data_IF_242235872875
#
_entry.id   IF_242235872875
#
_cell.length_a   1.000
_cell.length_b   1.000
_cell.length_c   1.000
_cell.angle_alpha   90.00
_cell.angle_beta   90.00
_cell.angle_gamma   90.00
#
_symmetry.space_group_name_H-M   'P 1'
#
loop_
_entity.id
_entity.type
_entity.pdbx_description
1 polymer ?
#
# COMPACT_ATOMS: atom_id res chain seq x y z
N UNK A 1 -4.54 14.84 13.14
CA UNK A 1 -4.65 14.60 11.92
C UNK A 1 -5.07 13.19 11.86
N UNK A 2 -6.56 13.59 11.02
CA UNK A 2 -7.69 11.90 10.84
C UNK A 2 -6.59 11.25 9.82
N UNK A 3 -5.94 10.27 9.61
CA UNK A 3 -5.10 9.49 8.77
C UNK A 3 -6.27 8.91 7.40
N UNK A 4 -7.62 8.81 7.66
CA UNK A 4 -8.50 8.32 6.70
C UNK A 4 -7.95 9.54 5.20
N UNK A 5 -7.60 10.86 6.27
CA UNK A 5 -8.01 11.83 4.52
C UNK A 5 -6.59 12.29 4.05
N UNK A 6 -5.83 11.51 4.57
CA UNK A 6 -4.51 11.49 3.64
C UNK A 6 -4.38 10.32 2.31
N UNK A 7 -3.77 10.74 1.39
CA UNK A 7 -3.35 9.67 0.32
C UNK A 7 -3.09 8.62 0.87
N UNK A 8 -3.52 7.30 0.31
CA UNK A 8 -3.44 6.22 0.30
C UNK A 8 -1.55 5.69 0.27
N UNK A 9 -0.82 6.41 -0.32
CA UNK A 9 0.57 6.32 -0.30
C UNK A 9 1.41 7.65 0.80
N UNK A 10 0.86 8.68 1.91
CA UNK A 10 1.48 9.32 2.62
C UNK A 10 1.87 8.30 4.28
N UNK A 11 2.97 8.07 3.79
CA UNK A 11 3.61 7.67 5.25
C UNK A 11 3.96 8.90 6.45
N UNK A 12 3.14 8.30 7.84
CA UNK A 12 3.49 9.34 8.48
C UNK A 12 5.00 9.06 9.30
N UNK A 13 5.72 7.57 8.95
CA UNK A 13 7.18 7.23 9.34
C UNK A 13 8.18 8.09 8.54
N UNK A 14 7.87 8.71 7.20
CA UNK A 14 8.88 9.54 6.99
C UNK A 14 7.98 11.14 6.80
N UNK A 15 8.53 11.78 7.71
CA UNK A 15 8.40 13.30 7.74
C UNK A 15 8.96 13.67 6.24
N UNK A 16 7.51 14.27 5.70
CA UNK A 16 7.75 14.99 4.07
C UNK A 16 8.04 16.52 4.41
N UNK A 17 9.46 16.32 3.29
CA UNK A 17 10.11 17.31 3.34
C UNK A 17 9.33 18.63 2.10
N UNK A 18 8.55 19.43 2.75
CA UNK A 18 8.12 19.65 2.09
C UNK A 18 8.61 21.22 0.76
N UNK A 19 8.31 21.03 -0.53
CA UNK A 19 9.19 21.76 -1.20
C UNK A 19 10.44 21.64 -1.81
N UNK A 20 11.32 20.40 -0.89
CA UNK A 20 12.37 20.03 -1.23
C UNK A 20 12.63 18.45 -2.09
N UNK A 21 13.80 17.69 -2.62
CA UNK A 21 14.20 17.27 -3.25
C UNK A 21 14.47 15.66 -2.09
N UNK A 22 13.75 15.00 -2.33
CA UNK A 22 13.89 13.86 -0.72
C UNK A 22 15.31 12.97 -1.27
N UNK A 23 16.21 13.39 -2.42
CA UNK A 23 17.30 13.11 -2.60
C UNK A 23 18.17 13.67 -2.73
N UNK A 24 18.14 14.37 -2.51
CA UNK A 24 19.42 15.60 -2.41
C UNK A 24 19.27 16.58 -1.31
N UNK A 25 17.93 16.78 -0.93
CA UNK A 25 17.70 18.06 -0.12
C UNK A 25 17.40 19.48 -0.69
N UNK A 26 17.36 19.66 -1.79
CA UNK A 26 17.64 21.04 -2.32
C UNK A 26 16.45 21.58 -2.36
N UNK A 27 15.57 22.51 -2.91
CA UNK A 27 14.26 23.16 -3.42
C UNK A 27 14.53 22.60 -4.58
N UNK A 28 12.80 22.57 -4.74
CA UNK A 28 12.09 21.81 -6.25
C UNK A 28 12.10 22.90 -7.02
N UNK A 29 11.69 24.31 -6.81
CA UNK A 29 11.81 25.12 -7.05
C UNK A 29 12.28 26.05 -8.53
N UNK A 30 13.34 25.91 -8.33
CA UNK A 30 14.60 26.28 -9.49
C UNK A 30 14.90 25.79 -10.51
N UNK A 31 14.27 23.92 -10.07
CA UNK A 31 14.79 23.20 -11.07
C UNK A 31 13.83 22.31 -11.41
N UNK A 32 12.86 21.66 -12.56
CA UNK A 32 12.07 21.00 -12.78
C UNK A 32 11.73 19.94 -12.32
N UNK A 33 11.14 19.85 -10.83
CA UNK A 33 11.07 18.93 -9.74
C UNK A 33 9.38 18.56 -9.99
N UNK A 34 9.40 16.87 -10.22
CA UNK A 34 8.04 16.22 -9.53
C UNK A 34 7.95 16.54 -8.36
N UNK A 35 6.22 16.51 -7.95
CA UNK A 35 5.85 15.73 -6.60
C UNK A 35 4.75 14.79 -6.63
N UNK A 36 5.41 13.55 -6.49
CA UNK A 36 4.30 12.60 -6.14
C UNK A 36 3.18 12.55 -5.87
N UNK A 37 1.76 11.55 -5.36
CA UNK A 37 0.79 12.02 -4.65
C UNK A 37 0.70 11.46 -3.46
N UNK A 38 2.15 10.64 -3.11
CA UNK A 38 2.20 10.60 -1.79
C UNK A 38 3.06 11.64 -1.05
N UNK A 39 3.11 13.11 -1.86
CA UNK A 39 4.07 14.45 -1.54
C UNK A 39 5.40 14.22 -1.33
N UNK A 40 6.15 13.60 -1.68
CA UNK A 40 7.51 13.29 -1.61
C UNK A 40 7.64 13.83 -2.88
N UNK A 41 9.19 14.74 -2.99
CA UNK A 41 9.48 15.31 -4.00
C UNK A 41 10.61 15.10 -4.62
N UNK A 42 11.44 14.93 -6.28
CA UNK A 42 12.26 14.63 -6.62
C UNK A 42 12.76 15.66 -8.05
N UNK A 43 14.18 15.77 -7.67
CA UNK A 43 14.32 16.36 -9.09
C UNK A 43 14.31 15.88 -10.48
N UNK A 44 13.92 15.96 -11.82
CA UNK A 44 14.12 14.68 -12.56
C UNK A 44 15.48 14.28 -12.85
N UNK A 45 16.38 14.88 -12.52
CA UNK A 45 17.81 14.00 -13.13
C UNK A 45 18.15 13.61 -11.45
N UNK A 46 17.43 13.12 -9.97
CA UNK A 46 17.33 12.70 -9.03
C UNK A 46 16.61 11.45 -8.48
N UNK A 47 15.69 11.59 -9.85
CA UNK A 47 14.43 10.52 -9.74
C UNK A 47 15.57 9.34 -10.49
N UNK A 48 15.44 8.40 -9.46
CA UNK A 48 16.48 7.22 -10.35
C UNK A 48 15.26 5.88 -10.07
N UNK A 49 13.85 6.32 -10.91
CA UNK A 49 13.26 5.46 -11.44
C UNK A 49 12.65 4.13 -10.25
N UNK A 50 13.22 4.38 -9.25
CA UNK A 50 12.97 3.26 -7.94
C UNK A 50 12.55 4.18 -6.76
N UNK A 51 11.13 3.78 -6.40
CA UNK A 51 10.73 4.20 -5.27
C UNK A 51 10.43 2.89 -3.94
N UNK A 52 11.26 2.25 -3.48
CA UNK A 52 10.93 0.97 -2.85
C UNK A 52 10.26 1.05 -2.12
N UNK A 53 9.67 1.99 -1.59
CA UNK A 53 9.23 2.44 0.06
C UNK A 53 7.64 1.90 -0.54
N UNK A 54 6.97 2.75 -1.38
CA UNK A 54 5.62 3.16 -1.73
C UNK A 54 5.09 1.11 -2.62
N UNK A 55 6.29 0.81 -3.03
CA UNK A 55 5.54 -0.60 -3.45
C UNK A 55 5.44 -1.60 -2.47
N UNK A 56 6.23 -1.23 -1.26
CA UNK A 56 6.08 -2.36 -0.36
C UNK A 56 4.62 -1.82 0.16
N UNK A 57 4.68 -0.85 0.34
CA UNK A 57 3.60 -0.64 1.24
C UNK A 57 2.17 -0.77 0.08
N UNK A 58 1.89 -0.59 -1.15
CA UNK A 58 1.09 -1.10 -2.01
C UNK A 58 1.00 -2.53 -1.50
N UNK A 59 2.04 -3.18 -1.93
CA UNK A 59 2.02 -5.00 -2.07
C UNK A 59 2.00 -5.14 -0.86
N UNK A 60 1.96 -4.57 0.72
CA UNK A 60 1.02 -5.11 2.03
C UNK A 60 -0.31 -4.74 2.05
N UNK A 61 -0.75 -3.73 1.78
CA UNK A 61 -2.10 -3.17 1.63
C UNK A 61 -3.11 -4.15 0.65
N UNK A 62 -2.31 -4.38 -0.54
CA UNK A 62 -2.89 -5.60 -1.76
C UNK A 62 -3.09 -6.48 -0.73
N UNK A 63 -1.93 -7.34 -0.34
CA UNK A 63 -1.96 -8.73 0.70
C UNK A 63 -3.22 -8.41 1.00
N UNK A 64 -3.58 -7.60 2.49
CA UNK A 64 -3.49 -7.66 3.42
C UNK A 64 -5.25 -7.36 3.04
N UNK A 65 -5.97 -6.69 1.81
CA UNK A 65 -7.28 -6.95 1.44
C UNK A 65 -7.47 -8.09 1.16
N UNK A 66 -6.81 -8.26 -0.33
CA UNK A 66 -6.89 -9.79 -0.40
C UNK A 66 -6.76 -11.10 0.31
N UNK A 67 -6.22 -11.07 1.50
CA UNK A 67 -6.27 -12.10 2.60
C UNK A 67 -7.95 -11.76 3.39
N UNK A 68 -8.37 -10.37 3.42
CA UNK A 68 -9.54 -10.25 4.25
C UNK A 68 -10.34 -10.62 3.60
N UNK A 69 -10.51 -10.40 2.23
CA UNK A 69 -12.01 -10.85 1.37
C UNK A 69 -12.12 -12.43 0.88
N UNK A 70 -10.95 -12.94 1.17
CA UNK A 70 -10.81 -14.23 0.80
C UNK A 70 -11.86 -15.29 2.16
N UNK A 71 -10.86 -14.61 3.44
CA UNK A 71 -11.72 -14.71 4.36
C UNK A 71 -13.11 -14.48 4.25
N UNK A 72 -13.45 -13.62 3.65
CA UNK A 72 -15.04 -13.21 3.73
C UNK A 72 -15.76 -14.41 2.73
N UNK A 73 -15.10 -14.74 1.90
CA UNK A 73 -15.75 -15.80 1.00
C UNK A 73 -16.17 -16.85 1.85
N UNK A 74 -14.66 -17.63 2.11
CA UNK A 74 -14.77 -18.82 3.15
C UNK A 74 -15.59 -18.68 4.34
N UNK A 75 -16.27 -17.92 4.65
CA UNK A 75 -17.02 -17.78 6.05
C UNK A 75 -18.60 -17.79 5.18
N UNK A 76 -18.75 -17.79 3.89
CA UNK A 76 -19.69 -17.73 3.45
C UNK A 76 -21.20 -17.08 3.78
N UNK A 77 -21.03 -16.17 4.37
CA UNK A 77 -21.95 -14.85 5.45
C UNK A 77 -22.35 -13.91 3.92
N UNK A 78 -23.21 -13.48 3.44
CA UNK A 78 -23.64 -12.36 3.16
C UNK A 78 -23.39 -11.25 3.73
N UNK A 79 -23.26 -11.04 5.29
CA UNK A 79 -23.48 -10.60 6.28
C UNK A 79 -22.19 -9.65 6.75
N UNK A 80 -21.83 -8.58 6.19
CA UNK A 80 -20.70 -7.91 6.84
C UNK A 80 -20.83 -7.65 8.51
N UNK A 81 -19.39 -7.86 8.89
CA UNK A 81 -19.49 -7.69 10.46
C UNK A 81 -18.40 -6.57 10.65
N UNK A 82 -18.50 -6.15 11.63
CA UNK A 82 -17.94 -4.44 11.82
C UNK A 82 -16.53 -4.93 11.83
N UNK A 83 -15.81 -6.07 12.05
CA UNK A 83 -14.52 -6.69 11.72
C UNK A 83 -13.99 -6.57 10.38
N UNK A 84 -15.15 -7.23 9.59
CA UNK A 84 -15.02 -6.61 8.19
C UNK A 84 -14.45 -5.17 7.81
N UNK A 85 -15.47 -4.66 8.72
CA UNK A 85 -14.83 -3.22 8.01
C UNK A 85 -13.79 -2.57 8.80
N UNK A 86 -13.08 -3.02 9.71
CA UNK A 86 -12.23 -2.37 10.42
C UNK A 86 -11.22 -2.20 9.64
N UNK A 87 -10.42 -1.18 9.66
CA UNK A 87 -9.19 -1.02 8.83
C UNK A 87 -8.39 -0.97 9.77
N UNK A 88 -7.96 -1.90 10.51
CA UNK A 88 -6.63 -2.04 11.35
C UNK A 88 -5.19 -0.89 10.90
N UNK A 89 -5.21 -0.07 11.44
CA UNK A 89 -4.37 1.18 10.96
C UNK A 89 -2.77 0.68 11.10
N UNK A 90 -2.26 0.00 10.35
CA UNK A 90 -1.23 -0.23 9.81
C UNK A 90 -0.13 0.73 10.75
N UNK A 91 -0.05 1.24 11.40
CA UNK A 91 0.76 2.02 11.97
C UNK A 91 1.49 1.07 13.51
N UNK A 92 1.07 0.24 13.44
CA UNK A 92 2.40 -0.26 14.69
C UNK A 92 3.64 -0.68 14.81
N UNK A 93 4.32 0.31 15.03
CA UNK A 93 5.85 -0.29 14.68
C UNK A 93 6.52 -1.34 14.26
N UNK A 94 7.08 -0.86 12.88
CA UNK A 94 7.80 -2.10 12.76
C UNK A 94 8.97 -2.30 13.70
N UNK A 95 8.14 -3.81 14.53
CA UNK A 95 9.32 -4.78 15.14
C UNK A 95 9.50 -5.15 14.21
N UNK A 96 11.49 -5.19 13.44
CA UNK A 96 11.51 -6.15 12.73
C UNK A 96 11.72 -7.99 12.92
N UNK A 97 10.01 -7.96 12.47
CA UNK A 97 10.40 -9.83 12.02
C UNK A 97 10.91 -9.94 10.62
N UNK A 98 11.86 -10.89 10.85
CA UNK A 98 12.26 -11.59 9.78
C UNK A 98 11.10 -12.04 8.80
N UNK A 99 11.72 -11.82 7.72
CA UNK A 99 10.45 -12.42 6.95
C UNK A 99 11.30 -13.57 6.70
N UNK A 100 10.17 -14.92 7.09
CA UNK A 100 10.20 -16.04 6.57
C UNK A 100 9.64 -16.08 5.18
N UNK A 101 10.58 -16.33 3.89
CA UNK A 101 9.85 -16.90 2.58
C UNK A 101 8.35 -17.20 2.40
N UNK A 102 7.73 -16.70 1.72
CA UNK A 102 6.05 -16.99 2.37
C UNK A 102 6.39 -17.60 0.33
N UNK A 103 6.15 -19.03 0.39
CA UNK A 103 6.02 -19.46 -0.95
C UNK A 103 4.70 -18.99 -1.34
N UNK A 104 5.31 -18.38 -2.64
CA UNK A 104 4.08 -17.27 -3.96
C UNK A 104 3.08 -18.77 -4.16
N UNK A 105 2.18 -18.81 -3.75
CA UNK A 105 0.87 -20.19 -4.04
C UNK A 105 0.35 -19.54 -5.08
N UNK A 106 0.10 -19.77 -6.37
CA UNK A 106 -0.58 -18.91 -7.77
C UNK A 106 -2.50 -19.27 -7.37
N UNK A 107 -2.72 -18.42 -6.66
CA UNK A 107 -4.50 -19.10 -6.52
C UNK A 107 -5.12 -18.69 -8.00
N UNK A 108 -4.64 -18.20 -8.82
CA UNK A 108 -5.17 -17.87 -9.98
C UNK A 108 -6.46 -18.90 -10.56
N UNK A 109 -5.89 -19.88 -10.69
CA UNK A 109 -6.72 -21.57 -11.28
C UNK A 109 -7.45 -21.13 -10.45
N UNK A 110 -8.16 -21.36 -8.86
CA UNK A 110 -9.00 -21.49 -8.11
C UNK A 110 -9.67 -20.35 -7.82
N UNK A 111 -9.56 -19.12 -8.25
CA UNK A 111 -10.05 -18.06 -8.31
C UNK A 111 -11.29 -17.81 -10.16
N UNK A 112 -10.76 -18.60 -11.05
CA UNK A 112 -11.79 -18.76 -11.85
C UNK A 112 -12.84 -19.68 -12.02
N UNK A 113 -12.05 -20.69 -11.04
CA UNK A 113 -13.24 -22.04 -10.88
C UNK A 113 -14.45 -21.75 -10.35
N UNK A 114 -14.28 -20.51 -9.55
CA UNK A 114 -15.40 -19.94 -8.62
C UNK A 114 -16.23 -19.08 -9.35
N UNK A 115 -15.66 -18.14 -9.94
CA UNK A 115 -16.38 -17.03 -10.87
C UNK A 115 -17.24 -18.22 -11.72
N UNK A 116 -16.90 -19.16 -12.68
CA UNK A 116 -17.62 -19.72 -13.67
C UNK A 116 -18.49 -20.62 -12.78
N UNK A 117 -18.54 -20.68 -11.53
CA UNK A 117 -19.68 -21.21 -10.75
C UNK A 117 -21.16 -19.93 -10.33
N UNK A 118 -20.57 -18.98 -10.43
CA UNK A 118 -21.56 -18.04 -10.44
C UNK A 118 -22.75 -17.60 -11.53
N UNK A 119 -23.99 -18.76 -11.44
CA UNK A 119 -25.10 -18.63 -12.23
C UNK A 119 -25.63 -16.87 -12.19
N UNK A 120 -25.93 -15.88 -13.50
CA UNK A 120 -26.61 -15.42 -13.14
C UNK A 120 -27.98 -15.12 -13.40
#
# INVERSE_FOLDING_TARGET
MDLRHLPTAYSTAHPLRLGLCDSCGHSLVDKNGMVFVCSHGYHNNCYNGKYKHYEKFYKKGIFKNVQKFLAQIEKGADILTEEDLDNDDDNKKNVKKESKEVEEVDISPKLIEEINQIEY
#
